data_IF_693169566015
#
_entry.id   IF_693169566015
#
_cell.length_a   1.000
_cell.length_b   1.000
_cell.length_c   1.000
_cell.angle_alpha   90.00
_cell.angle_beta   90.00
_cell.angle_gamma   90.00
#
_symmetry.space_group_name_H-M   'P 1'
#
loop_
_entity.id
_entity.type
_entity.pdbx_description
1 polymer ?
#
# COMPACT_ATOMS: atom_id res chain seq x y z
N UNK A 1 10.34 -36.19 -17.69
CA UNK A 1 9.03 -36.98 -17.23
C UNK A 1 8.67 -37.37 -15.83
N UNK A 2 10.06 -37.97 -15.17
CA UNK A 2 9.84 -38.62 -13.56
C UNK A 2 9.86 -37.07 -12.71
N UNK A 3 9.93 -35.81 -12.78
CA UNK A 3 10.29 -34.84 -11.56
C UNK A 3 8.81 -34.06 -11.81
N UNK A 4 7.56 -34.33 -13.29
CA UNK A 4 6.19 -34.28 -12.73
C UNK A 4 5.38 -34.59 -12.22
N UNK A 5 5.94 -36.16 -12.04
CA UNK A 5 5.25 -37.14 -11.10
C UNK A 5 5.35 -37.04 -10.03
N UNK A 6 6.81 -36.51 -9.55
CA UNK A 6 6.87 -36.53 -8.00
C UNK A 6 6.23 -34.68 -7.22
N UNK A 7 6.53 -34.19 -8.72
CA UNK A 7 5.77 -33.21 -8.11
C UNK A 7 4.15 -32.97 -8.06
N UNK A 8 3.61 -33.75 -8.85
CA UNK A 8 2.41 -34.14 -8.47
C UNK A 8 1.69 -34.66 -7.30
N UNK A 9 2.77 -35.77 -6.74
CA UNK A 9 2.34 -36.17 -5.92
C UNK A 9 3.10 -35.25 -4.40
N UNK A 10 3.27 -34.59 -4.40
CA UNK A 10 3.86 -33.46 -3.68
C UNK A 10 2.90 -32.14 -3.24
N UNK A 11 2.06 -32.20 -4.25
CA UNK A 11 1.31 -31.19 -4.54
C UNK A 11 -0.44 -31.70 -3.71
N UNK A 12 -0.63 -33.40 -4.10
CA UNK A 12 -1.46 -34.36 -3.55
C UNK A 12 -1.55 -34.08 -1.89
N UNK A 13 -0.22 -34.43 -1.28
CA UNK A 13 -0.03 -33.95 0.19
C UNK A 13 0.16 -32.73 0.40
N UNK A 14 0.47 -31.80 -0.19
CA UNK A 14 0.23 -30.12 0.65
C UNK A 14 -1.48 -29.93 0.33
N UNK A 15 -1.92 -30.58 -0.45
CA UNK A 15 -3.16 -29.93 -0.23
C UNK A 15 -3.95 -30.28 1.10
N UNK A 16 -3.44 -31.40 1.77
CA UNK A 16 -4.02 -32.15 2.77
C UNK A 16 -3.06 -30.97 3.91
N UNK A 17 -1.97 -29.87 3.70
CA UNK A 17 -1.39 -29.55 4.80
C UNK A 17 -2.14 -28.35 5.10
N UNK A 18 -1.56 -28.10 6.47
CA UNK A 18 -2.49 -26.74 7.05
C UNK A 18 -1.72 -25.13 6.00
N UNK A 19 -0.79 -25.66 5.47
CA UNK A 19 -0.19 -24.83 4.10
C UNK A 19 -0.70 -24.50 3.26
N UNK A 20 -1.89 -25.46 2.60
CA UNK A 20 -2.28 -25.01 1.21
C UNK A 20 -3.33 -23.67 1.81
N UNK A 21 -3.97 -23.54 2.49
CA UNK A 21 -4.78 -22.71 2.49
C UNK A 21 -4.53 -21.25 3.87
N UNK A 22 -3.01 -21.51 3.95
CA UNK A 22 -2.34 -20.28 4.55
C UNK A 22 -2.77 -18.82 4.38
N UNK A 23 -2.93 -17.85 5.06
CA UNK A 23 -2.79 -16.68 4.75
C UNK A 23 -2.06 -15.21 5.36
N UNK A 24 -1.54 -14.52 4.56
CA UNK A 24 -0.82 -13.29 5.29
C UNK A 24 -1.67 -12.27 5.84
N UNK A 25 -1.13 -11.41 6.31
CA UNK A 25 -1.44 -10.25 6.87
C UNK A 25 -0.87 -9.11 6.77
N UNK A 26 -1.07 -8.13 6.21
CA UNK A 26 -0.38 -7.04 6.32
C UNK A 26 0.38 -6.47 7.14
N UNK A 27 1.31 -5.53 7.01
CA UNK A 27 2.38 -5.51 7.82
C UNK A 27 2.73 -6.19 9.29
N UNK A 28 2.47 -7.58 9.17
CA UNK A 28 2.73 -8.74 10.09
C UNK A 28 4.43 -8.49 10.09
N UNK A 29 5.18 -9.38 11.15
CA UNK A 29 6.37 -8.82 11.24
C UNK A 29 7.38 -9.63 10.26
N UNK A 30 6.88 -10.95 10.06
CA UNK A 30 7.41 -11.92 9.04
C UNK A 30 6.64 -11.63 7.68
N UNK A 31 6.04 -10.76 6.97
CA UNK A 31 4.82 -10.69 5.91
C UNK A 31 5.56 -11.06 5.15
N UNK A 32 7.10 -10.26 4.70
CA UNK A 32 8.04 -11.54 3.45
C UNK A 32 8.29 -12.67 3.24
N UNK A 33 8.32 -13.62 4.68
CA UNK A 33 8.90 -14.28 4.48
C UNK A 33 7.44 -15.42 4.64
N UNK A 34 6.35 -14.71 4.82
CA UNK A 34 4.76 -15.46 4.45
C UNK A 34 4.11 -15.42 3.77
N UNK A 35 4.82 -14.47 2.64
CA UNK A 35 4.06 -14.35 0.95
C UNK A 35 5.55 -15.27 0.48
N UNK A 36 6.75 -15.67 0.81
CA UNK A 36 7.89 -16.39 -0.04
C UNK A 36 7.42 -18.08 0.23
N UNK A 37 6.83 -17.99 1.46
CA UNK A 37 6.01 -19.57 1.84
C UNK A 37 4.65 -19.93 0.86
N UNK A 38 4.12 -18.72 0.94
CA UNK A 38 2.50 -18.93 -0.06
C UNK A 38 3.05 -18.68 -1.63
N UNK A 39 3.99 -18.16 -1.99
CA UNK A 39 4.10 -18.33 -3.38
C UNK A 39 4.73 -19.58 -4.24
N UNK A 40 5.49 -20.28 -2.81
CA UNK A 40 6.80 -20.99 -2.95
C UNK A 40 5.71 -22.41 -3.61
N UNK A 41 4.58 -22.53 -3.00
CA UNK A 41 3.40 -23.79 -3.13
C UNK A 41 2.35 -23.29 -3.86
N UNK A 42 2.25 -22.08 -4.83
CA UNK A 42 1.08 -21.58 -5.38
C UNK A 42 2.11 -21.11 -6.99
N UNK A 43 2.87 -21.11 -6.76
CA UNK A 43 3.85 -21.08 -7.77
C UNK A 43 3.64 -21.60 -8.90
N UNK A 44 3.08 -21.32 -10.27
CA UNK A 44 2.50 -22.65 -11.25
C UNK A 44 1.28 -23.44 -11.11
N UNK A 45 0.85 -22.97 -9.75
CA UNK A 45 -1.03 -23.53 -9.82
C UNK A 45 -1.81 -22.75 -10.84
N UNK A 46 -1.59 -21.49 -10.79
CA UNK A 46 -2.34 -20.82 -11.53
C UNK A 46 -2.15 -20.35 -13.58
N UNK A 47 -2.09 -22.03 -13.56
CA UNK A 47 -1.52 -22.09 -15.46
C UNK A 47 -3.29 -22.04 -15.93
N UNK A 48 -4.04 -20.90 -16.21
CA UNK A 48 -4.89 -20.49 -16.66
C UNK A 48 -5.46 -18.96 -16.48
N UNK A 49 -4.71 -18.95 -15.51
CA UNK A 49 -5.04 -17.21 -14.84
C UNK A 49 -4.43 -16.06 -14.75
N UNK A 50 -3.46 -15.56 -15.56
CA UNK A 50 -2.55 -14.66 -15.85
C UNK A 50 -3.21 -13.26 -15.45
N UNK A 51 -4.43 -13.26 -15.46
CA UNK A 51 -4.91 -11.90 -15.62
C UNK A 51 -5.25 -11.67 -14.33
N UNK A 52 -5.52 -12.14 -13.24
CA UNK A 52 -6.11 -12.17 -12.09
C UNK A 52 -5.35 -13.47 -11.25
N UNK A 53 -4.45 -12.97 -10.24
CA UNK A 53 -4.00 -14.22 -9.11
C UNK A 53 -4.79 -14.13 -8.15
N UNK A 54 -4.47 -15.26 -7.56
CA UNK A 54 -5.09 -15.37 -6.06
C UNK A 54 -4.40 -14.83 -5.25
N UNK A 55 -4.81 -13.94 -4.03
CA UNK A 55 -4.44 -13.05 -3.15
C UNK A 55 -4.08 -13.76 -2.46
N UNK A 56 -2.66 -13.43 -1.80
CA UNK A 56 -2.33 -14.16 -0.57
C UNK A 56 -2.73 -14.06 0.64
N UNK A 57 -2.84 -12.76 0.93
CA UNK A 57 -3.56 -11.99 1.94
C UNK A 57 -5.21 -12.38 2.68
N UNK A 58 -4.93 -12.45 3.76
CA UNK A 58 -6.44 -12.83 4.30
C UNK A 58 -7.36 -11.94 3.98
N UNK A 59 -8.53 -11.89 3.39
CA UNK A 59 -9.29 -11.10 2.88
C UNK A 59 -9.96 -10.52 3.60
N UNK A 60 -10.12 -9.20 3.70
CA UNK A 60 -10.49 -7.78 4.54
C UNK A 60 -11.44 -7.95 4.56
N UNK A 61 -12.59 -8.72 4.47
CA UNK A 61 -14.04 -9.13 4.34
C UNK A 61 -14.39 -9.73 5.68
N UNK A 62 -13.48 -10.02 6.76
CA UNK A 62 -14.12 -9.76 7.98
C UNK A 62 -14.79 -8.12 8.44
N UNK A 63 -15.94 -8.21 7.67
CA UNK A 63 -17.03 -7.18 7.41
C UNK A 63 -16.66 -5.85 9.07
N UNK A 64 -17.11 -6.87 10.21
CA UNK A 64 -16.63 -6.01 11.35
C UNK A 64 -15.54 -4.82 11.31
N UNK A 65 -14.30 -5.39 11.12
CA UNK A 65 -13.03 -3.79 10.77
C UNK A 65 -13.33 -3.22 9.83
N UNK A 66 -14.10 -3.20 9.06
CA UNK A 66 -13.95 -2.02 7.35
C UNK A 66 -15.83 -1.60 7.86
N UNK A 67 -16.94 -2.28 8.85
CA UNK A 67 -17.52 -1.13 9.43
C UNK A 67 -16.81 -0.24 10.45
N UNK A 68 -16.11 -0.92 11.28
CA UNK A 68 -15.79 0.22 12.11
C UNK A 68 -14.53 1.37 11.64
N UNK A 69 -14.06 1.02 10.54
CA UNK A 69 -13.11 1.94 10.02
C UNK A 69 -14.13 3.05 8.84
N UNK A 70 -15.03 2.35 8.85
CA UNK A 70 -16.20 3.62 7.91
C UNK A 70 -16.63 4.77 9.52
N UNK A 71 -17.20 4.07 10.53
CA UNK A 71 -17.64 4.42 11.71
C UNK A 71 -16.94 5.86 11.89
N UNK A 72 -14.65 5.23 12.37
CA UNK A 72 -14.35 6.32 12.41
C UNK A 72 -13.41 6.94 11.49
N UNK A 73 -14.19 7.03 9.87
CA UNK A 73 -13.83 7.85 8.93
C UNK A 73 -15.42 8.88 9.11
N UNK A 74 -16.57 8.82 9.62
CA UNK A 74 -17.42 9.60 10.00
C UNK A 74 -17.25 10.66 11.08
N UNK A 75 -17.12 9.80 11.91
CA UNK A 75 -16.68 10.33 13.35
C UNK A 75 -15.51 11.34 13.26
N UNK A 76 -14.71 11.02 12.94
CA UNK A 76 -13.35 12.28 12.11
C UNK A 76 -13.54 13.23 11.69
N UNK A 77 -14.70 13.37 10.75
CA UNK A 77 -15.13 14.59 9.49
C UNK A 77 -15.98 15.33 9.90
N UNK A 78 -16.51 15.83 11.38
CA UNK A 78 -16.97 16.33 11.84
C UNK A 78 -18.52 17.58 11.31
N UNK A 79 -19.32 16.73 11.36
CA UNK A 79 -20.44 16.75 10.68
C UNK A 79 -21.32 18.46 10.94
N UNK A 80 -20.55 19.65 11.22
CA UNK A 80 -20.86 20.65 10.47
C UNK A 80 -21.28 21.57 9.14
N UNK A 81 -22.29 21.11 8.84
CA UNK A 81 -22.20 21.84 7.02
C UNK A 81 -22.09 23.18 7.02
N UNK A 82 -22.01 24.23 7.96
CA UNK A 82 -22.11 25.79 8.02
C UNK A 82 -20.22 25.92 7.57
N UNK A 83 -19.17 25.29 8.19
CA UNK A 83 -17.88 25.86 8.09
C UNK A 83 -17.57 24.91 7.12
N UNK A 84 -17.79 24.02 6.29
CA UNK A 84 -17.38 23.04 5.51
C UNK A 84 -17.20 23.74 3.98
N UNK A 85 -18.03 25.02 3.81
CA UNK A 85 -18.11 25.91 2.39
C UNK A 85 -16.93 26.27 2.50
N UNK A 86 -15.85 26.70 3.08
CA UNK A 86 -14.85 27.26 2.61
C UNK A 86 -13.32 26.60 3.58
N UNK A 87 -13.78 25.51 4.00
CA UNK A 87 -12.38 24.40 4.60
C UNK A 87 -11.90 23.44 3.33
N UNK A 88 -10.47 23.48 3.51
CA UNK A 88 -9.81 22.47 2.66
C UNK A 88 -9.83 21.55 3.31
N UNK A 89 -10.35 20.62 3.46
CA UNK A 89 -10.54 19.11 3.53
C UNK A 89 -8.62 18.41 3.82
N UNK A 90 -8.33 18.59 2.71
CA UNK A 90 -6.95 18.14 3.05
C UNK A 90 -5.49 18.50 3.76
N UNK A 91 -5.97 20.27 4.17
CA UNK A 91 -5.13 20.80 5.14
C UNK A 91 -5.57 20.53 6.63
N UNK A 92 -7.19 20.42 6.26
CA UNK A 92 -7.54 20.00 7.95
C UNK A 92 -7.15 18.46 8.50
N UNK A 93 -6.72 16.93 7.46
CA UNK A 93 -6.28 16.15 7.41
C UNK A 93 -5.10 16.24 7.73
N UNK A 94 -4.67 17.45 7.29
CA UNK A 94 -2.76 17.49 7.60
C UNK A 94 -2.16 17.84 9.11
N UNK A 95 -3.63 19.01 9.13
CA UNK A 95 -3.95 19.27 10.89
C UNK A 95 -3.89 18.32 11.41
N UNK A 96 -4.83 17.68 11.79
CA UNK A 96 -5.21 16.45 12.31
C UNK A 96 -3.66 15.15 12.68
N UNK A 97 -3.03 14.92 11.52
CA UNK A 97 -1.79 14.12 11.51
C UNK A 97 -0.53 15.24 12.43
N UNK A 98 -0.58 16.44 12.17
CA UNK A 98 0.39 17.10 12.72
C UNK A 98 0.33 17.09 14.41
N UNK A 99 -1.51 16.68 14.65
CA UNK A 99 -1.24 16.78 16.40
C UNK A 99 -1.30 15.11 16.74
N UNK A 100 -0.97 14.53 16.13
CA UNK A 100 -0.81 12.95 16.51
C UNK A 100 0.60 12.61 16.08
N UNK A 101 1.27 12.26 17.33
CA UNK A 101 2.69 12.55 17.28
C UNK A 101 3.34 11.27 16.56
N UNK A 102 3.09 10.15 16.62
CA UNK A 102 3.09 9.05 15.74
C UNK A 102 2.99 9.57 14.01
N UNK A 103 1.68 9.98 13.43
CA UNK A 103 1.82 10.70 12.21
C UNK A 103 2.42 11.65 12.36
N UNK A 104 2.73 12.88 12.66
CA UNK A 104 3.80 13.39 12.65
C UNK A 104 4.60 13.23 12.43
N UNK A 105 5.51 12.26 13.14
CA UNK A 105 7.07 11.47 13.27
C UNK A 105 6.89 10.79 11.59
N UNK A 106 6.09 10.10 11.47
CA UNK A 106 6.22 9.10 10.04
C UNK A 106 5.99 10.33 8.87
N UNK A 107 5.38 10.94 8.88
CA UNK A 107 5.09 11.48 8.00
C UNK A 107 6.36 12.45 7.57
N UNK A 108 6.95 13.17 8.65
CA UNK A 108 8.54 14.09 8.87
C UNK A 108 9.50 13.02 7.57
N UNK A 109 9.07 12.29 8.82
CA UNK A 109 10.42 10.74 8.24
C UNK A 109 10.54 10.71 6.61
N UNK A 110 8.94 10.05 5.89
CA UNK A 110 9.13 10.09 4.39
C UNK A 110 9.49 11.17 3.56
N UNK A 111 8.88 12.96 4.29
CA UNK A 111 8.73 14.20 3.69
C UNK A 111 10.61 14.50 3.53
N UNK A 112 11.23 13.86 4.67
CA UNK A 112 12.71 14.36 4.69
C UNK A 112 13.90 13.41 3.57
N UNK A 113 13.10 12.22 3.34
CA UNK A 113 13.50 11.25 2.98
C UNK A 113 13.33 11.05 1.25
N UNK A 114 12.41 11.38 1.27
CA UNK A 114 11.97 12.09 -0.03
C UNK A 114 12.33 13.25 -0.76
N UNK A 115 12.30 13.96 -0.37
CA UNK A 115 12.41 15.80 -1.05
C UNK A 115 14.28 15.87 -0.77
N UNK A 116 15.18 15.04 -0.12
CA UNK A 116 16.23 15.10 0.00
C UNK A 116 16.89 15.29 -1.53
N UNK A 117 17.76 16.03 -1.73
CA UNK A 117 18.00 16.09 -3.49
C UNK A 117 19.60 15.18 -2.71
N UNK A 118 19.79 14.71 -3.97
CA UNK A 118 21.26 13.79 -3.92
C UNK A 118 21.99 14.61 -5.25
N UNK A 119 21.72 14.98 -6.27
CA UNK A 119 22.41 15.62 -7.26
C UNK A 119 21.81 16.09 -8.44
N UNK A 120 22.75 16.56 -8.81
CA UNK A 120 21.55 17.86 -9.83
C UNK A 120 20.80 16.82 -10.82
N UNK A 121 21.00 15.53 -10.92
CA UNK A 121 21.05 14.47 -12.02
C UNK A 121 19.73 13.47 -11.29
N UNK A 122 19.88 13.10 -9.83
CA UNK A 122 19.18 12.84 -9.24
C UNK A 122 18.50 13.40 -8.21
N UNK A 123 17.25 13.30 -7.85
CA UNK A 123 16.16 14.40 -7.70
C UNK A 123 16.06 13.93 -6.20
N UNK A 124 16.19 12.53 -6.24
CA UNK A 124 16.06 11.58 -4.35
C UNK A 124 16.01 10.09 -4.84
N UNK A 125 16.21 9.20 -3.51
CA UNK A 125 16.93 8.14 -3.57
C UNK A 125 15.26 7.57 -3.57
N UNK A 126 14.67 7.22 -4.70
CA UNK A 126 13.51 6.87 -5.27
C UNK A 126 13.17 5.33 -4.14
N UNK A 127 14.24 4.56 -4.06
CA UNK A 127 14.13 3.21 -3.04
C UNK A 127 14.18 3.55 -1.86
N UNK A 128 14.87 4.69 -0.81
CA UNK A 128 14.55 4.90 0.20
C UNK A 128 12.67 5.41 0.37
N UNK A 129 12.56 6.26 -0.27
CA UNK A 129 11.74 7.01 -0.50
C UNK A 129 9.92 5.87 -0.37
N UNK A 130 10.27 5.09 -1.17
CA UNK A 130 9.19 4.04 -1.12
C UNK A 130 9.09 3.10 -0.04
N UNK A 131 10.05 3.03 0.59
CA UNK A 131 10.44 2.34 1.80
C UNK A 131 9.72 3.10 2.98
N UNK A 132 10.48 4.29 3.07
CA UNK A 132 9.81 5.57 4.12
C UNK A 132 7.78 5.44 4.06
N UNK A 133 7.40 5.55 2.67
CA UNK A 133 5.87 6.23 2.19
C UNK A 133 5.35 4.34 2.76
N UNK A 134 5.73 3.29 2.90
CA UNK A 134 5.44 1.60 3.36
C UNK A 134 5.29 1.95 4.49
N UNK A 135 6.33 2.36 5.39
CA UNK A 135 6.37 2.46 6.86
C UNK A 135 4.84 3.40 7.50
N UNK A 136 5.13 4.24 6.37
CA UNK A 136 4.04 5.33 6.85
C UNK A 136 2.23 4.78 7.12
N UNK A 137 2.42 4.12 5.94
CA UNK A 137 0.63 3.76 5.08
C UNK A 137 0.67 2.64 6.28
N UNK A 138 1.54 1.58 6.93
CA UNK A 138 1.27 0.38 7.55
C UNK A 138 1.48 0.91 8.68
N UNK A 139 2.08 1.68 9.33
CA UNK A 139 2.13 2.03 10.97
C UNK A 139 1.40 3.43 11.45
N UNK A 140 0.55 4.01 10.57
CA UNK A 140 0.13 5.07 10.72
C UNK A 140 -1.75 4.79 10.36
N UNK A 141 -2.09 5.14 12.00
CA UNK A 141 -3.71 4.58 11.64
C UNK A 141 -4.65 5.12 10.92
N UNK A 142 -5.55 4.53 9.62
CA UNK A 142 -6.10 4.18 8.40
C UNK A 142 -7.13 6.00 8.73
N UNK A 143 -7.39 6.27 9.73
CA UNK A 143 -8.08 7.37 10.44
C UNK A 143 -7.80 9.21 9.43
N UNK A 144 -5.98 8.62 9.77
CA UNK A 144 -5.11 9.95 9.15
C UNK A 144 -4.65 9.70 7.80
N UNK A 145 -4.25 8.33 7.43
CA UNK A 145 -3.87 8.00 5.71
C UNK A 145 -4.70 8.08 4.83
N UNK A 146 -5.86 7.54 5.39
CA UNK A 146 -6.97 7.95 4.39
C UNK A 146 -7.15 9.13 4.44
N UNK A 147 -7.77 9.86 5.20
CA UNK A 147 -8.00 11.24 5.39
C UNK A 147 -7.04 12.28 4.00
N UNK A 148 -5.90 12.08 4.89
CA UNK A 148 -5.04 12.91 3.95
C UNK A 148 -4.89 12.42 2.38
N UNK A 149 -5.47 11.03 2.23
CA UNK A 149 -4.91 10.57 1.02
C UNK A 149 -6.21 10.75 0.14
N UNK A 150 -7.38 10.50 0.38
CA UNK A 150 -8.78 10.66 -0.04
C UNK A 150 -9.68 11.70 0.47
N UNK A 151 -9.11 12.60 0.24
CA UNK A 151 -9.67 14.30 1.24
C UNK A 151 -10.30 14.54 -0.21
N UNK A 152 -11.65 14.82 0.20
CA UNK A 152 -12.47 16.23 -0.72
C UNK A 152 -11.75 17.31 -1.41
N UNK A 153 -11.98 17.55 -2.76
CA UNK A 153 -11.95 19.03 -2.45
C UNK A 153 -12.28 19.60 -3.74
N UNK A 154 -12.75 21.12 -3.53
CA UNK A 154 -13.62 22.36 -4.43
C UNK A 154 -12.65 22.74 -5.02
N UNK A 155 -11.35 23.35 -4.87
CA UNK A 155 -9.82 23.73 -5.66
C UNK A 155 -8.70 23.30 -5.88
N UNK A 156 -8.46 24.06 -6.82
CA UNK A 156 -6.96 23.50 -7.23
C UNK A 156 -6.07 23.43 -6.14
N UNK A 157 -6.07 24.45 -5.46
CA UNK A 157 -5.06 24.49 -4.29
C UNK A 157 -4.92 23.08 -3.44
N UNK A 158 -6.28 22.60 -3.32
CA UNK A 158 -6.44 21.35 -2.09
C UNK A 158 -6.23 20.19 -2.90
N UNK A 159 -6.80 20.29 -4.49
CA UNK A 159 -6.07 19.40 -5.22
C UNK A 159 -4.76 19.08 -5.34
N UNK A 160 -3.71 20.28 -5.53
CA UNK A 160 -2.58 19.75 -5.65
C UNK A 160 -2.01 19.38 -4.30
N UNK A 161 -2.50 19.99 -2.78
CA UNK A 161 -2.10 19.80 -1.49
C UNK A 161 -2.62 18.26 -1.34
N UNK A 162 -3.38 17.56 -1.99
CA UNK A 162 -3.70 15.87 -2.18
C UNK A 162 -2.44 15.66 -2.88
N UNK A 163 -2.51 15.99 -4.04
CA UNK A 163 -1.52 15.35 -5.36
C UNK A 163 -0.25 15.16 -4.67
N UNK A 164 0.44 15.89 -4.00
CA UNK A 164 1.52 16.26 -2.99
C UNK A 164 1.49 15.47 -2.13
N UNK A 165 1.05 14.82 -1.63
CA UNK A 165 0.42 13.63 -0.28
C UNK A 165 1.80 13.04 -0.13
N UNK A 166 1.92 12.06 -1.24
CA UNK A 166 3.25 11.36 -1.64
C UNK A 166 4.69 11.78 -2.24
N UNK A 167 4.46 13.03 -2.48
CA UNK A 167 5.90 13.66 -3.20
C UNK A 167 5.91 12.95 -4.21
N UNK A 168 4.82 13.09 -5.72
CA UNK A 168 5.31 12.65 -6.22
C UNK A 168 6.53 12.82 -7.40
N UNK A 169 6.87 13.87 -7.31
CA UNK A 169 8.75 14.40 -7.92
C UNK A 169 9.85 13.12 -7.32
N UNK A 170 9.37 12.44 -6.61
CA UNK A 170 10.44 11.91 -6.19
C UNK A 170 9.79 10.11 -6.13
N UNK A 171 8.75 9.72 -5.79
CA UNK A 171 7.97 8.50 -5.60
C UNK A 171 7.00 8.46 -6.71
N UNK A 172 6.51 9.36 -7.58
CA UNK A 172 5.84 9.11 -8.87
C UNK A 172 6.51 9.03 -9.92
N UNK A 173 6.86 10.10 -10.22
CA UNK A 173 7.10 10.74 -11.60
C UNK A 173 8.91 10.17 -11.47
N UNK A 174 8.98 10.17 -13.18
CA UNK A 174 10.11 9.91 -13.35
C UNK A 174 10.54 9.88 -15.16
N UNK A 175 11.77 9.62 -15.72
CA UNK A 175 12.01 10.61 -16.66
C UNK A 175 11.48 9.96 -18.04
N UNK A 176 11.19 8.55 -17.70
CA UNK A 176 10.51 7.59 -18.60
C UNK A 176 9.27 7.15 -18.35
N UNK A 177 8.28 7.10 -18.91
CA UNK A 177 6.69 6.30 -18.74
C UNK A 177 7.05 4.63 -20.03
N UNK A 178 7.48 3.77 -18.74
CA UNK A 178 6.66 2.65 -19.09
C UNK A 178 5.95 1.77 -19.60
N UNK A 179 5.94 0.82 -20.57
CA UNK A 179 4.41 0.22 -20.43
C UNK A 179 4.30 -0.25 -19.19
N UNK A 180 2.48 -0.33 -19.18
CA UNK A 180 2.00 -0.74 -17.79
C UNK A 180 2.27 -2.56 -17.70
N UNK A 181 2.58 -3.39 -18.84
CA UNK A 181 2.52 -4.83 -18.72
C UNK A 181 4.20 -4.78 -18.56
N UNK A 182 4.92 -3.93 -19.03
CA UNK A 182 6.64 -4.44 -18.56
C UNK A 182 6.46 -3.67 -16.83
N UNK A 183 5.80 -2.98 -16.22
CA UNK A 183 5.97 -2.63 -15.20
C UNK A 183 5.22 -3.61 -14.43
N UNK A 184 4.09 -4.72 -14.79
CA UNK A 184 3.32 -6.17 -14.50
C UNK A 184 4.55 -7.08 -14.20
N UNK A 185 5.20 -7.22 -14.88
CA UNK A 185 6.19 -8.05 -15.03
C UNK A 185 7.50 -7.81 -13.93
N UNK A 186 7.49 -6.50 -13.86
CA UNK A 186 8.50 -6.15 -12.78
C UNK A 186 8.28 -6.18 -11.56
N UNK A 187 6.79 -6.27 -11.27
CA UNK A 187 6.13 -6.13 -10.04
C UNK A 187 5.93 -7.66 -9.63
N UNK A 188 5.59 -8.96 -10.26
CA UNK A 188 5.56 -10.08 -10.52
C UNK A 188 6.92 -11.41 -9.95
N UNK A 189 7.59 -10.05 -9.86
CA UNK A 189 9.17 -10.78 -9.51
C UNK A 189 9.45 -10.42 -7.86
N UNK A 190 8.73 -9.27 -7.73
CA UNK A 190 8.96 -9.12 -6.41
C UNK A 190 7.64 -9.43 -4.90
N UNK A 191 8.29 -10.18 -4.10
CA UNK A 191 7.01 -11.02 -4.00
C UNK A 191 5.70 -10.36 -3.45
N UNK A 192 6.00 -8.93 -2.60
CA UNK A 192 5.55 -7.55 -1.90
C UNK A 192 4.61 -6.75 -3.20
N UNK A 193 5.44 -6.91 -4.39
CA UNK A 193 4.77 -6.17 -5.09
C UNK A 193 3.26 -6.67 -5.62
N UNK A 194 3.72 -7.91 -6.37
CA UNK A 194 2.92 -9.25 -6.34
C UNK A 194 1.34 -8.88 -5.44
#
# INVERSE_FOLDING_TARGET
>A
MLANKECQAALEVLQESPLYDCRCKRGMKKELQCLQIYWSIHLGLTEGGEFYEASPYEPVTSRLSDIFRLASIFSGTGADPVVSAKSNHCLDAAKACNLNDNCKKLRSSYISICNREISSTERCNRRKCHKALRQFFDRVPSEYTYRMLFCSCQDQACAERRRQTILPSCSYEDKEKPNCLDLRTLCRIDHLCR
#
